data_IF_959905942127
#
_entry.id   IF_959905942127
#
_cell.length_a   1.000
_cell.length_b   1.000
_cell.length_c   1.000
_cell.angle_alpha   90.00
_cell.angle_beta   90.00
_cell.angle_gamma   90.00
#
_symmetry.space_group_name_H-M   'P 1'
#
loop_
_entity.id
_entity.type
_entity.pdbx_description
1 polymer ?
#
# COMPACT_ATOMS: atom_id res chain seq x y z
N UNK A 1 -2.68 -15.81 19.96
CA UNK A 1 -1.61 -14.70 20.26
C UNK A 1 -0.35 -15.61 20.56
N UNK A 2 0.98 -14.88 20.19
CA UNK A 2 2.04 -15.67 19.99
C UNK A 2 3.21 -14.73 20.48
N UNK A 3 3.99 -15.43 21.42
CA UNK A 3 5.12 -14.41 22.09
C UNK A 3 6.44 -15.39 21.62
N UNK A 4 7.17 -14.80 20.53
CA UNK A 4 8.23 -15.45 19.99
C UNK A 4 9.55 -15.26 21.09
N UNK A 5 10.58 -16.40 21.22
CA UNK A 5 11.32 -16.45 22.53
C UNK A 5 12.15 -16.06 21.55
N UNK A 6 13.35 -14.37 21.72
CA UNK A 6 14.58 -14.03 20.67
C UNK A 6 15.22 -14.15 21.70
N UNK A 7 16.74 -14.28 20.97
CA UNK A 7 17.79 -14.71 21.86
C UNK A 7 18.17 -13.24 22.23
N UNK A 8 18.54 -13.39 23.55
CA UNK A 8 18.42 -12.09 24.43
C UNK A 8 19.26 -11.27 24.46
N UNK A 9 20.48 -11.86 24.42
CA UNK A 9 22.09 -11.48 23.32
C UNK A 9 21.79 -10.31 22.03
N UNK A 10 21.24 -10.76 21.44
CA UNK A 10 20.69 -10.24 19.88
C UNK A 10 19.87 -8.84 20.28
N UNK A 11 18.90 -9.07 20.99
CA UNK A 11 17.55 -7.68 21.64
C UNK A 11 18.59 -7.16 22.87
N UNK A 12 19.21 -7.12 23.13
CA UNK A 12 20.20 -6.24 24.21
C UNK A 12 21.48 -5.38 23.38
N UNK A 13 22.11 -6.54 22.27
CA UNK A 13 22.95 -5.84 21.06
C UNK A 13 22.34 -4.40 20.45
N UNK A 14 21.00 -5.69 19.92
CA UNK A 14 20.85 -3.84 18.96
C UNK A 14 18.78 -4.42 18.97
N UNK A 15 18.03 -3.77 19.91
CA UNK A 15 16.63 -4.32 19.43
C UNK A 15 15.75 -3.73 18.65
N UNK A 16 16.13 -2.82 17.83
CA UNK A 16 15.61 -2.58 16.38
C UNK A 16 15.86 -3.75 15.57
N UNK A 17 16.95 -3.97 14.99
CA UNK A 17 17.89 -4.92 14.48
C UNK A 17 17.00 -6.40 14.76
N UNK A 18 16.56 -6.60 15.86
CA UNK A 18 16.03 -7.94 16.48
C UNK A 18 14.37 -7.82 16.20
N UNK A 19 13.47 -6.92 16.34
CA UNK A 19 12.47 -6.81 15.55
C UNK A 19 12.08 -6.95 13.63
N UNK A 20 13.32 -6.49 13.14
CA UNK A 20 13.28 -6.26 11.43
C UNK A 20 13.99 -7.92 11.31
N UNK A 21 14.90 -7.97 11.95
CA UNK A 21 15.34 -9.34 11.85
C UNK A 21 13.95 -10.50 11.76
N UNK A 22 13.43 -10.66 12.79
CA UNK A 22 12.26 -11.28 12.93
C UNK A 22 11.16 -11.54 12.34
N UNK A 23 10.93 -10.16 11.93
CA UNK A 23 9.31 -9.77 10.97
C UNK A 23 10.09 -10.17 9.64
N UNK A 24 11.49 -9.92 9.04
CA UNK A 24 11.95 -10.64 8.02
C UNK A 24 11.86 -12.39 8.13
N UNK A 25 12.13 -12.65 9.08
CA UNK A 25 11.50 -14.32 9.04
C UNK A 25 10.22 -14.66 8.48
N UNK A 26 9.17 -14.19 9.11
CA UNK A 26 8.01 -14.64 9.23
C UNK A 26 6.70 -14.93 8.00
N UNK A 27 7.56 -14.26 6.79
CA UNK A 27 7.32 -14.72 5.62
C UNK A 27 7.33 -15.91 5.20
N UNK A 28 8.87 -16.22 5.39
CA UNK A 28 9.57 -17.77 5.27
C UNK A 28 8.44 -18.82 6.07
N UNK A 29 7.71 -18.90 7.17
CA UNK A 29 7.44 -19.69 7.78
C UNK A 29 5.85 -20.20 7.03
N UNK A 30 5.26 -21.04 7.22
CA UNK A 30 4.00 -21.48 6.46
C UNK A 30 3.21 -20.98 8.00
N UNK A 31 1.99 -20.91 7.23
CA UNK A 31 0.60 -20.67 8.62
C UNK A 31 0.44 -21.66 8.57
N UNK A 32 -0.61 -22.65 10.01
CA UNK A 32 -0.93 -23.40 10.16
C UNK A 32 -2.50 -23.23 9.66
N UNK A 33 -3.05 -23.73 8.83
CA UNK A 33 -4.30 -23.99 7.83
C UNK A 33 -5.45 -24.44 8.91
N UNK A 34 -5.14 -25.02 10.38
CA UNK A 34 -5.85 -25.62 10.66
C UNK A 34 -6.53 -24.53 11.97
N UNK A 35 -5.50 -23.26 11.91
CA UNK A 35 -6.30 -22.55 12.70
C UNK A 35 -6.60 -21.28 11.86
N UNK A 36 -7.40 -20.03 11.99
CA UNK A 36 -7.72 -18.51 11.62
C UNK A 36 -6.30 -17.96 10.95
N UNK A 37 -6.57 -17.50 9.90
CA UNK A 37 -5.35 -17.20 8.73
C UNK A 37 -4.46 -15.99 9.39
N UNK A 38 -4.87 -15.64 10.65
CA UNK A 38 -4.45 -14.49 10.94
C UNK A 38 -3.49 -14.87 12.65
N UNK A 39 -2.16 -13.89 12.77
CA UNK A 39 -1.70 -14.25 13.61
C UNK A 39 -1.01 -13.09 14.50
N UNK A 40 -1.05 -12.75 15.94
CA UNK A 40 -1.03 -11.56 16.30
C UNK A 40 0.75 -12.53 17.10
N UNK A 41 1.72 -11.51 16.88
CA UNK A 41 3.00 -11.69 17.49
C UNK A 41 3.45 -10.69 18.22
N UNK A 42 3.12 -10.71 19.69
CA UNK A 42 3.90 -9.91 20.50
C UNK A 42 5.39 -9.53 20.90
N UNK A 43 5.94 -8.53 21.02
CA UNK A 43 7.72 -8.16 20.84
C UNK A 43 7.53 -7.33 22.51
N UNK A 44 7.41 -8.28 23.58
CA UNK A 44 7.38 -7.83 24.60
C UNK A 44 9.16 -7.00 25.29
N UNK A 45 9.55 -6.02 24.76
CA UNK A 45 10.89 -5.69 24.68
C UNK A 45 10.93 -3.77 24.08
N UNK A 46 11.59 -3.17 25.12
CA UNK A 46 11.36 -1.61 24.70
C UNK A 46 12.59 -1.44 23.03
N UNK A 47 11.90 -0.72 22.16
CA UNK A 47 12.99 -0.69 20.78
C UNK A 47 13.29 0.88 21.20
N UNK A 48 14.11 1.46 20.33
CA UNK A 48 14.41 3.08 20.39
C UNK A 48 13.25 3.53 19.60
N UNK A 49 12.07 3.46 19.06
CA UNK A 49 10.81 4.09 18.97
C UNK A 49 9.45 3.48 19.60
N UNK A 50 9.50 2.49 20.44
CA UNK A 50 8.46 2.11 21.50
C UNK A 50 8.65 1.10 22.44
N UNK A 51 7.80 1.23 23.38
CA UNK A 51 8.10 0.57 24.52
C UNK A 51 7.62 -1.13 24.39
N UNK A 52 6.73 -1.36 23.80
CA UNK A 52 6.18 -2.79 22.93
C UNK A 52 5.97 -2.78 21.40
N UNK A 53 6.11 -3.95 20.49
CA UNK A 53 6.02 -3.76 19.50
C UNK A 53 5.14 -5.49 18.84
N UNK A 54 3.95 -4.56 18.39
CA UNK A 54 3.36 -5.74 18.05
C UNK A 54 2.95 -5.80 16.79
N UNK A 55 3.13 -7.08 15.72
CA UNK A 55 3.32 -7.78 14.60
C UNK A 55 2.15 -8.83 14.35
N UNK A 56 1.12 -7.89 13.28
CA UNK A 56 0.22 -8.64 12.92
C UNK A 56 0.36 -9.01 11.22
N UNK A 57 0.28 -10.63 11.56
CA UNK A 57 0.29 -11.16 10.32
C UNK A 57 -1.04 -11.56 9.62
N UNK A 58 -1.43 -11.48 8.36
CA UNK A 58 -2.27 -11.70 7.89
C UNK A 58 -2.20 -12.74 6.48
N UNK A 59 -3.22 -13.66 5.76
CA UNK A 59 -2.81 -14.28 5.54
C UNK A 59 -3.63 -13.61 4.07
N UNK A 60 -3.61 -13.09 2.92
CA UNK A 60 -4.13 -11.91 1.61
C UNK A 60 -5.62 -12.51 1.28
N UNK A 61 -5.98 -13.58 1.77
CA UNK A 61 -7.60 -13.87 1.44
C UNK A 61 -8.34 -13.66 2.28
N UNK A 62 -8.04 -13.06 3.58
CA UNK A 62 -8.63 -12.14 4.35
C UNK A 62 -9.33 -11.03 4.00
N UNK A 63 -8.31 -10.50 3.18
CA UNK A 63 -8.88 -8.85 2.97
C UNK A 63 -7.38 -7.81 2.04
N UNK A 64 -7.40 -7.14 1.60
CA UNK A 64 -6.85 -6.47 0.97
C UNK A 64 -5.58 -5.18 2.01
N UNK A 65 -4.95 -4.49 1.70
CA UNK A 65 -4.30 -4.03 2.32
C UNK A 65 -5.37 -2.59 3.28
N UNK A 66 -5.55 -1.90 2.12
CA UNK A 66 -7.31 -1.18 2.52
C UNK A 66 -8.00 -1.47 3.36
N UNK A 67 -8.74 -2.54 3.48
CA UNK A 67 -10.01 -3.56 4.15
C UNK A 67 -9.42 -3.51 5.60
N UNK A 68 -8.35 -3.82 5.44
CA UNK A 68 -7.68 -4.35 6.66
C UNK A 68 -7.19 -3.48 7.79
N UNK A 69 -6.92 -2.34 7.18
CA UNK A 69 -6.28 -0.41 7.88
C UNK A 69 -7.59 0.24 8.28
N UNK A 70 -8.46 -0.48 7.33
CA UNK A 70 -10.53 0.06 7.73
C UNK A 70 -10.78 -0.05 8.99
N UNK A 71 -10.13 -1.64 8.92
CA UNK A 71 -11.08 -2.44 10.05
C UNK A 71 -10.63 -2.12 11.11
N UNK A 72 -8.83 -1.53 11.20
CA UNK A 72 -8.17 -1.37 12.67
C UNK A 72 -8.85 -0.06 12.93
N UNK A 73 -8.93 0.95 12.01
CA UNK A 73 -9.39 2.19 12.72
C UNK A 73 -10.87 2.24 13.01
N UNK A 74 -11.72 1.21 12.37
CA UNK A 74 -13.15 1.32 13.02
C UNK A 74 -13.07 0.48 14.02
N UNK A 75 -12.42 -0.29 14.05
CA UNK A 75 -12.09 -0.94 15.88
C UNK A 75 -11.23 0.30 16.89
N UNK A 76 -10.53 1.20 16.39
CA UNK A 76 -10.08 1.94 17.38
C UNK A 76 -11.27 3.37 17.91
N UNK A 77 -11.17 3.86 18.93
CA UNK A 77 -11.94 4.62 19.22
C UNK A 77 -11.01 6.36 19.40
N UNK A 78 -11.97 7.41 19.29
CA UNK A 78 -10.98 8.46 18.92
C UNK A 78 -10.45 8.83 20.61
N UNK A 79 -9.21 9.26 20.13
CA UNK A 79 -8.70 9.78 21.67
C UNK A 79 -9.40 11.02 22.41
N UNK A 80 -9.89 11.52 21.16
CA UNK A 80 -10.47 13.05 21.70
C UNK A 80 -11.80 12.99 22.32
N UNK A 81 -12.94 12.13 21.96
CA UNK A 81 -14.28 11.73 22.23
C UNK A 81 -14.53 10.12 21.78
N UNK A 82 -14.40 9.11 22.93
CA UNK A 82 -14.39 7.58 23.47
C UNK A 82 -16.27 7.54 22.77
N UNK A 83 -16.93 8.83 22.71
CA UNK A 83 -18.43 7.84 22.06
C UNK A 83 -18.72 8.28 20.75
N UNK A 84 -18.03 9.00 19.63
CA UNK A 84 -17.53 9.37 18.67
C UNK A 84 -17.21 7.78 18.30
N UNK A 85 -18.39 7.22 17.27
CA UNK A 85 -18.24 6.30 16.11
C UNK A 85 -16.97 6.66 15.17
N UNK A 86 -15.97 5.72 15.12
CA UNK A 86 -14.95 6.00 13.96
C UNK A 86 -15.67 6.11 12.30
N UNK A 87 -15.79 7.14 12.31
CA UNK A 87 -15.89 7.77 11.14
C UNK A 87 -14.84 7.57 10.29
N UNK A 88 -15.12 6.70 9.18
CA UNK A 88 -14.05 6.62 8.13
C UNK A 88 -14.22 8.12 7.36
N UNK A 89 -13.16 8.71 6.93
CA UNK A 89 -13.22 10.09 6.05
C UNK A 89 -14.02 9.66 4.76
N UNK A 90 -14.78 10.56 4.88
CA UNK A 90 -15.90 10.75 3.16
C UNK A 90 -14.69 10.72 2.39
N UNK A 91 -14.96 9.98 1.44
CA UNK A 91 -14.47 9.82 0.08
C UNK A 91 -14.70 10.91 -0.86
N UNK A 92 -13.22 11.90 -0.98
CA UNK A 92 -13.91 13.30 -1.55
C UNK A 92 -14.57 12.52 -2.85
N UNK A 93 -15.68 13.42 -3.80
CA UNK A 93 -16.11 13.09 -4.42
C UNK A 93 -15.10 13.16 -5.51
N UNK A 94 -14.83 12.28 -6.24
CA UNK A 94 -13.61 11.90 -7.41
C UNK A 94 -13.97 13.43 -8.25
N UNK A 95 -13.49 14.51 -8.20
CA UNK A 95 -14.08 15.74 -9.06
C UNK A 95 -12.23 15.46 -9.79
N UNK A 96 -12.69 14.72 -10.80
CA UNK A 96 -11.46 14.82 -12.16
C UNK A 96 -12.00 14.66 -13.35
N UNK A 97 -11.59 15.49 -14.39
CA UNK A 97 -12.05 15.22 -15.54
C UNK A 97 -12.39 14.44 -16.13
N UNK A 98 -12.34 12.84 -15.26
CA UNK A 98 -12.65 11.90 -15.95
C UNK A 98 -14.51 11.39 -15.71
N UNK A 99 -14.39 12.26 -14.39
CA UNK A 99 -15.99 12.36 -13.96
C UNK A 99 -16.63 13.45 -14.02
N UNK A 100 -16.09 14.24 -14.87
CA UNK A 100 -17.00 15.40 -15.64
C UNK A 100 -18.30 14.72 -16.26
N UNK A 101 -19.90 14.88 -15.97
CA UNK A 101 -20.08 14.63 -16.95
C UNK A 101 -20.36 15.15 -18.81
N UNK A 102 -19.71 14.27 -19.82
CA UNK A 102 -19.13 14.43 -20.93
C UNK A 102 -20.17 15.05 -21.65
N UNK A 103 -20.20 16.88 -21.26
CA UNK A 103 -20.87 17.69 -22.10
C UNK A 103 -21.73 17.01 -23.36
N UNK A 104 -22.85 16.32 -23.77
CA UNK A 104 -23.42 15.57 -25.10
C UNK A 104 -23.02 16.50 -25.91
N UNK A 105 -22.11 16.60 -26.65
CA UNK A 105 -22.31 17.56 -27.91
C UNK A 105 -23.42 17.20 -28.68
N UNK A 106 -24.50 17.71 -29.34
CA UNK A 106 -25.83 17.58 -30.01
C UNK A 106 -25.26 16.92 -31.24
N UNK A 107 -25.65 16.06 -31.28
CA UNK A 107 -25.55 14.45 -32.32
C UNK A 107 -25.83 15.52 -33.94
N UNK A 108 -24.90 15.14 -35.12
CA UNK A 108 -24.67 16.03 -36.40
C UNK A 108 -25.76 15.48 -36.83
N UNK A 109 -26.19 16.38 -37.58
CA UNK A 109 -27.71 16.28 -38.43
C UNK A 109 -27.84 15.37 -39.73
N UNK A 110 -26.32 14.55 -39.70
CA UNK A 110 -26.16 13.66 -41.41
C UNK A 110 -25.94 12.32 -40.28
N UNK A 111 -26.70 11.59 -40.60
CA UNK A 111 -26.38 9.81 -40.55
C UNK A 111 -24.96 9.30 -40.43
N UNK A 112 -24.37 9.96 -41.91
CA UNK A 112 -22.71 9.62 -41.75
C UNK A 112 -21.65 10.00 -40.45
N UNK A 113 -21.87 11.28 -40.43
CA UNK A 113 -21.44 11.92 -38.98
C UNK A 113 -21.69 12.05 -37.74
N UNK A 114 -23.23 11.04 -37.92
CA UNK A 114 -23.22 10.37 -36.49
C UNK A 114 -22.55 8.97 -36.37
N UNK A 115 -22.76 8.36 -37.27
CA UNK A 115 -21.98 7.30 -37.21
C UNK A 115 -20.40 7.14 -37.27
N UNK A 116 -19.95 8.12 -37.87
CA UNK A 116 -18.39 8.46 -37.49
C UNK A 116 -18.13 8.91 -36.11
N UNK A 117 -18.92 9.88 -35.33
CA UNK A 117 -18.71 9.93 -33.73
C UNK A 117 -18.80 9.06 -32.91
N UNK A 118 -19.88 8.42 -33.47
CA UNK A 118 -19.89 7.36 -32.46
C UNK A 118 -18.97 6.03 -32.42
N UNK A 119 -17.96 5.21 -33.88
CA UNK A 119 -17.30 4.78 -33.59
C UNK A 119 -15.97 5.36 -33.86
N UNK A 120 -15.43 6.98 -33.52
CA UNK A 120 -14.35 7.50 -33.08
C UNK A 120 -13.90 7.47 -31.75
N UNK A 121 -14.35 7.50 -30.72
CA UNK A 121 -13.87 6.80 -29.57
C UNK A 121 -13.63 5.75 -29.04
N UNK A 122 -13.96 4.64 -29.86
CA UNK A 122 -13.69 3.45 -29.89
C UNK A 122 -12.12 3.16 -30.51
N UNK A 123 -12.03 3.83 -31.80
CA UNK A 123 -10.87 4.10 -32.76
C UNK A 123 -10.03 4.16 -31.96
N UNK A 124 -10.28 5.50 -31.20
CA UNK A 124 -8.80 6.17 -30.00
C UNK A 124 -8.67 5.00 -29.04
N UNK A 125 -9.37 4.80 -28.00
CA UNK A 125 -9.01 4.02 -27.39
C UNK A 125 -8.22 2.46 -27.81
N UNK A 126 -8.87 2.07 -29.04
CA UNK A 126 -7.95 0.92 -29.51
C UNK A 126 -6.45 0.94 -29.81
N UNK A 127 -6.29 2.71 -30.71
CA UNK A 127 -5.01 3.15 -30.73
C UNK A 127 -4.21 3.08 -29.46
N UNK A 128 -5.26 3.80 -28.16
CA UNK A 128 -4.32 4.27 -26.93
C UNK A 128 -3.75 2.44 -26.13
N UNK A 129 -4.79 1.79 -26.63
CA UNK A 129 -4.79 0.54 -25.65
C UNK A 129 -3.39 0.05 -26.57
N UNK A 130 -3.38 0.20 -28.13
CA UNK A 130 -1.94 -0.54 -28.93
C UNK A 130 -1.04 0.12 -28.21
N UNK A 131 -0.63 1.67 -28.20
CA UNK A 131 0.30 2.19 -28.21
C UNK A 131 0.86 1.69 -26.49
N UNK A 132 0.11 1.50 -25.60
CA UNK A 132 -0.21 0.84 -23.68
C UNK A 132 1.09 -0.45 -23.99
N UNK A 133 0.02 -1.19 -25.00
CA UNK A 133 1.05 -2.66 -25.09
C UNK A 133 2.29 -2.65 -25.74
N UNK A 134 2.34 -1.78 -26.51
CA UNK A 134 3.65 -1.76 -27.07
C UNK A 134 4.52 -1.14 -25.90
N UNK A 135 4.17 -0.13 -25.63
CA UNK A 135 5.07 0.23 -24.56
C UNK A 135 5.17 -0.32 -23.40
N UNK A 136 4.63 -1.02 -22.86
CA UNK A 136 4.57 -2.28 -21.81
C UNK A 136 5.50 -3.07 -22.52
N UNK A 137 5.07 -3.45 -23.49
CA UNK A 137 6.24 -4.65 -24.44
C UNK A 137 7.94 -4.30 -24.49
N UNK A 138 7.61 -3.43 -25.35
CA UNK A 138 9.03 -2.44 -25.31
C UNK A 138 9.98 -2.36 -23.66
N UNK A 139 9.00 -2.20 -22.43
CA UNK A 139 9.68 -1.75 -21.44
C UNK A 139 9.86 -3.30 -20.71
N UNK A 140 8.97 -4.22 -20.92
CA UNK A 140 9.86 -5.70 -20.66
C UNK A 140 10.50 -5.99 -21.51
N UNK A 141 10.75 -6.14 -22.55
CA UNK A 141 11.81 -6.01 -23.51
C UNK A 141 13.09 -6.08 -23.21
N UNK A 142 13.32 -3.97 -23.00
CA UNK A 142 14.05 -3.39 -22.60
C UNK A 142 14.98 -3.13 -21.47
N UNK A 143 13.64 -3.48 -20.76
CA UNK A 143 14.02 -3.43 -18.82
C UNK A 143 14.88 -5.02 -19.04
N UNK A 144 15.74 -5.13 -19.44
CA UNK A 144 16.96 -6.00 -18.87
C UNK A 144 17.34 -5.65 -17.65
N UNK A 145 16.73 -5.45 -16.52
CA UNK A 145 16.55 -4.88 -14.81
C UNK A 145 18.16 -4.70 -14.98
N UNK A 146 18.89 -4.06 -14.36
CA UNK A 146 20.02 -3.62 -13.88
C UNK A 146 20.33 -4.38 -12.98
N UNK A 147 22.20 -4.61 -12.62
CA UNK A 147 21.58 -5.19 -11.37
C UNK A 147 21.86 -4.66 -10.60
N UNK A 148 20.90 -3.88 -10.06
CA UNK A 148 20.83 -3.11 -9.12
C UNK A 148 20.52 -3.76 -7.41
N UNK A 149 21.38 -3.14 -6.46
CA UNK A 149 21.93 -3.98 -5.15
C UNK A 149 20.21 -4.80 -4.53
N UNK A 150 19.18 -4.65 -5.12
CA UNK A 150 17.89 -5.05 -4.92
C UNK A 150 17.93 -6.80 -6.27
N UNK A 151 19.00 -6.96 -7.07
CA UNK A 151 18.97 -7.82 -8.41
C UNK A 151 19.94 -8.65 -7.61
N UNK A 152 20.15 -9.11 -7.03
CA UNK A 152 21.77 -10.30 -6.80
C UNK A 152 21.78 -11.43 -7.89
N UNK A 153 22.84 -11.60 -8.51
CA UNK A 153 23.56 -11.93 -9.48
C UNK A 153 23.75 -13.46 -9.07
N UNK A 154 23.26 -14.29 -10.55
CA UNK A 154 22.98 -15.60 -10.38
C UNK A 154 24.61 -16.47 -10.55
N UNK A 155 25.42 -15.95 -9.02
CA UNK A 155 26.45 -16.71 -8.90
C UNK A 155 26.14 -17.33 -6.85
N UNK A 156 26.01 -18.65 -7.23
CA UNK A 156 25.89 -19.23 -6.23
C UNK A 156 24.95 -19.27 -4.78
N UNK A 157 23.81 -19.91 -4.84
CA UNK A 157 22.84 -20.56 -3.98
C UNK A 157 23.21 -20.62 -2.70
N UNK A 158 23.49 -19.67 -2.07
CA UNK A 158 22.92 -19.63 -0.36
C UNK A 158 21.38 -20.39 -0.84
N UNK A 159 20.80 -21.37 0.32
CA UNK A 159 19.53 -21.43 0.37
C UNK A 159 19.40 -20.15 1.84
N UNK A 160 17.91 -19.78 1.50
CA UNK A 160 17.49 -18.93 1.72
C UNK A 160 17.78 -17.21 1.42
N UNK A 161 16.87 -16.29 0.90
CA UNK A 161 17.46 -15.40 0.65
C UNK A 161 16.72 -14.55 2.02
N UNK A 162 17.66 -13.86 2.59
CA UNK A 162 17.22 -13.05 3.45
C UNK A 162 16.53 -11.74 3.63
N UNK A 163 15.03 -11.66 3.05
CA UNK A 163 14.53 -10.25 2.93
C UNK A 163 14.90 -9.35 4.31
N UNK A 164 15.59 -8.75 3.84
CA UNK A 164 15.67 -7.48 4.73
C UNK A 164 14.54 -5.77 5.02
N UNK A 165 13.89 -6.25 6.03
CA UNK A 165 12.97 -5.33 6.49
C UNK A 165 13.32 -4.20 7.18
N UNK A 166 13.63 -2.85 6.96
CA UNK A 166 14.19 -1.80 7.58
C UNK A 166 12.96 -1.12 7.81
N UNK A 167 12.67 -0.22 8.94
CA UNK A 167 11.72 0.07 9.33
C UNK A 167 12.60 1.78 9.36
N UNK A 168 11.49 2.77 9.06
CA UNK A 168 11.99 4.61 9.14
C UNK A 168 10.26 5.00 10.22
N UNK A 169 10.68 5.59 11.15
CA UNK A 169 9.69 6.37 11.58
C UNK A 169 9.55 7.87 10.55
N UNK A 170 8.40 7.96 9.86
CA UNK A 170 8.87 9.72 9.59
C UNK A 170 7.76 10.49 10.25
N UNK A 171 7.78 11.94 10.83
CA UNK A 171 7.02 12.42 11.43
C UNK A 171 5.59 13.09 10.57
N UNK A 172 4.21 12.68 11.06
CA UNK A 172 3.52 13.01 10.23
C UNK A 172 3.12 14.58 9.79
N UNK A 173 3.61 15.09 10.59
CA UNK A 173 4.03 16.76 10.13
C UNK A 173 4.53 17.11 9.60
N UNK A 174 5.64 16.37 9.21
CA UNK A 174 6.82 17.01 8.11
C UNK A 174 6.23 16.22 6.51
N UNK A 175 4.98 15.48 6.86
CA UNK A 175 4.40 14.53 5.30
C UNK A 175 2.96 15.95 5.17
N UNK A 176 2.62 16.49 6.72
CA UNK A 176 1.32 17.58 6.14
C UNK A 176 2.38 18.88 5.54
N UNK A 177 3.82 19.18 5.83
CA UNK A 177 4.36 20.16 5.46
C UNK A 177 4.80 19.99 3.81
N UNK A 178 4.99 18.62 3.42
CA UNK A 178 5.09 18.61 2.11
C UNK A 178 4.06 18.58 1.06
N UNK A 179 2.92 18.04 2.29
CA UNK A 179 1.48 18.04 1.31
C UNK A 179 1.11 19.73 0.74
N UNK A 180 1.63 20.21 1.78
CA UNK A 180 0.85 21.77 1.48
C UNK A 180 1.73 22.86 0.86
N UNK A 181 3.21 22.27 1.00
CA UNK A 181 4.26 22.77 0.07
C UNK A 181 3.93 22.50 -1.00
N UNK A 182 3.71 21.47 -1.56
CA UNK A 182 3.22 20.88 -2.96
C UNK A 182 1.93 21.01 -3.70
N UNK A 183 1.12 21.65 -2.64
CA UNK A 183 -0.42 22.24 -3.31
C UNK A 183 -0.59 20.92 -3.54
N UNK A 184 -0.16 19.58 -3.37
CA UNK A 184 -0.86 18.25 -4.03
C UNK A 184 -1.98 18.16 -2.81
N UNK A 185 -3.59 18.10 -3.77
CA UNK A 185 -4.83 17.85 -3.12
C UNK A 185 -5.16 19.19 -1.98
N UNK A 186 -6.21 19.00 -2.67
CA UNK A 186 -7.32 19.91 -1.77
C UNK A 186 -8.14 18.59 -1.46
N UNK A 187 -7.88 18.27 -0.30
CA UNK A 187 -8.91 17.57 0.93
C UNK A 187 -9.15 18.30 1.77
N UNK A 188 -10.17 19.54 2.23
CA UNK A 188 -10.39 20.11 3.54
C UNK A 188 -11.15 18.83 3.94
N UNK A 189 -10.77 18.24 5.21
CA UNK A 189 -11.14 17.58 5.85
C UNK A 189 -10.59 16.49 7.21
N UNK A 190 -9.40 15.79 6.35
CA UNK A 190 -8.35 15.43 7.16
C UNK A 190 -7.70 15.77 8.22
N UNK A 191 -7.60 16.94 9.00
CA UNK A 191 -6.40 17.45 9.49
C UNK A 191 -7.50 17.78 10.97
N UNK A 192 -8.38 18.20 10.89
CA UNK A 192 -9.57 17.48 12.42
C UNK A 192 -9.95 16.45 13.43
N UNK A 193 -9.20 15.56 12.96
CA UNK A 193 -9.27 14.42 14.00
C UNK A 193 -7.88 13.88 14.06
N UNK A 194 -6.73 14.79 14.59
CA UNK A 194 -5.89 14.59 15.09
C UNK A 194 -5.08 15.58 15.69
#
# INVERSE_FOLDING_TARGET
MIVPTLDPAAVEADPDRAVEDYVASLPALPMDRSRPLWEFHFLDFPTSEAASTVVLRVHHSLGDGMSLITLLLASARSAADPTRLPAMPEQPARTGAIYEPQHRQPLPSGALAAFVAWVWPYLVLAWNTVVDVIFFAATILFLRDPNTLFRRGDSEVTLNPRRRFVHRSFSLDDVKFIKNAMNCVSIYHLCDVF
#
